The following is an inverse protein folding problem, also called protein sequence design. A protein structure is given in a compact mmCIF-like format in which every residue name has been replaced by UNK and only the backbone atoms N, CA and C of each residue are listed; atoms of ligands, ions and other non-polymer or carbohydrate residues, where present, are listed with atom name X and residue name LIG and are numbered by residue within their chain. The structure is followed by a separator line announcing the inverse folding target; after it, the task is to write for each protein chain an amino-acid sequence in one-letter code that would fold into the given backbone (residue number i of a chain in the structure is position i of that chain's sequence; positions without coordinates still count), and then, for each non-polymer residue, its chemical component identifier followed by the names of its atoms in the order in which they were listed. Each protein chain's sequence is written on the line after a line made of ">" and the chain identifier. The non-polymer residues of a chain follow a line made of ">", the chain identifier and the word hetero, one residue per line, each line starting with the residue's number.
data_IF_631011650216
#
_entry.id   IF_631011650216
#
_cell.length_a   1.000
_cell.length_b   1.000
_cell.length_c   1.000
_cell.angle_alpha   90.00
_cell.angle_beta   90.00
_cell.angle_gamma   90.00
#
_symmetry.space_group_name_H-M   'P 1'
#
loop_
_entity.id
_entity.type
_entity.pdbx_description
1 polymer ?
#
# COMPACT_ATOMS: atom_id res chain seq x y z
N UNK A 1 -0.22 1.20 -13.32
CA UNK A 1 -1.15 0.86 -12.34
C UNK A 1 -2.59 0.49 -13.22
N UNK A 2 -3.28 -0.93 -12.65
CA UNK A 2 -4.60 -1.63 -13.13
C UNK A 2 -5.84 -0.80 -12.41
N UNK A 3 -6.52 0.30 -12.96
CA UNK A 3 -7.19 0.90 -12.45
C UNK A 3 -8.68 -0.02 -12.34
N UNK A 4 -9.40 -0.72 -12.91
CA UNK A 4 -9.96 -1.69 -12.67
C UNK A 4 -10.02 -2.84 -12.23
N UNK A 5 -8.59 -3.05 -11.86
CA UNK A 5 -8.62 -4.74 -11.41
C UNK A 5 -9.51 -4.78 -9.91
N UNK A 6 -10.08 -6.16 -9.70
CA UNK A 6 -10.91 -6.60 -9.31
C UNK A 6 -10.29 -7.57 -8.75
N UNK A 7 -10.73 -8.63 -7.20
CA UNK A 7 -10.43 -9.76 -6.63
C UNK A 7 -11.37 -10.79 -7.60
N UNK A 8 -10.58 -11.60 -8.40
CA UNK A 8 -10.65 -12.71 -9.20
C UNK A 8 -10.39 -13.90 -8.11
N UNK A 9 -12.17 -14.49 -7.77
CA UNK A 9 -12.06 -15.82 -6.73
C UNK A 9 -11.90 -17.15 -7.67
N UNK A 10 -12.19 -16.93 -8.87
CA UNK A 10 -12.14 -17.85 -10.04
C UNK A 10 -11.07 -18.88 -10.56
N UNK A 11 -10.15 -18.52 -10.28
CA UNK A 11 -8.78 -18.71 -10.34
C UNK A 11 -8.38 -20.03 -9.46
N UNK A 12 -8.25 -21.11 -10.10
CA UNK A 12 -7.63 -22.11 -9.38
C UNK A 12 -6.49 -21.96 -8.38
N UNK A 13 -6.38 -21.92 -7.14
CA UNK A 13 -5.46 -22.05 -6.04
C UNK A 13 -6.27 -22.74 -4.77
N UNK A 14 -5.26 -23.32 -4.10
CA UNK A 14 -5.66 -23.77 -2.72
C UNK A 14 -6.00 -22.67 -1.89
N UNK A 15 -5.21 -21.44 -2.10
CA UNK A 15 -5.49 -20.38 -1.21
C UNK A 15 -6.84 -19.54 -1.26
N UNK A 16 -7.38 -19.54 -2.21
CA UNK A 16 -8.60 -18.79 -2.32
C UNK A 16 -10.06 -19.48 -1.93
N UNK A 17 -9.55 -21.01 -1.29
CA UNK A 17 -10.80 -21.71 -0.33
C UNK A 17 -11.51 -20.91 1.23
N UNK A 18 -9.99 -20.88 1.33
CA UNK A 18 -9.97 -19.95 2.88
C UNK A 18 -10.18 -18.03 2.37
N UNK A 19 -10.63 -17.99 1.43
CA UNK A 19 -10.90 -16.40 1.34
C UNK A 19 -11.97 -16.21 1.34
N UNK A 20 -12.77 -15.84 2.65
CA UNK A 20 -14.24 -15.28 2.62
C UNK A 20 -14.09 -13.83 2.61
N UNK A 21 -13.11 -13.17 2.38
CA UNK A 21 -13.37 -11.62 2.33
C UNK A 21 -13.64 -11.26 0.37
N UNK A 22 -14.59 -10.34 0.44
CA UNK A 22 -15.10 -9.84 -0.42
C UNK A 22 -14.58 -8.39 -0.67
N UNK A 23 -14.05 -7.85 -0.37
CA UNK A 23 -13.40 -6.51 -0.05
C UNK A 23 -12.08 -6.93 -0.32
N UNK A 24 -11.12 -5.48 -1.23
CA UNK A 24 -10.39 -5.52 -1.97
C UNK A 24 -9.51 -4.21 -2.41
N UNK A 25 -7.72 -4.47 -2.03
CA UNK A 25 -7.41 -2.77 -2.38
C UNK A 25 -6.81 -2.70 -3.32
N UNK A 26 -7.08 -1.87 -4.59
CA UNK A 26 -6.20 -1.65 -5.64
C UNK A 26 -4.96 -0.57 -5.07
N UNK A 27 -3.80 -1.16 -4.33
CA UNK A 27 -2.78 -0.51 -3.84
C UNK A 27 -1.88 0.03 -5.02
N UNK A 28 -1.97 1.14 -5.60
CA UNK A 28 -1.07 2.65 -5.97
C UNK A 28 0.33 2.19 -6.25
N UNK A 29 0.84 2.57 -6.90
CA UNK A 29 2.20 3.06 -7.03
C UNK A 29 2.86 3.46 -5.63
N UNK A 30 3.83 3.32 -4.84
CA UNK A 30 4.67 3.41 -3.78
C UNK A 30 5.76 4.35 -4.12
N UNK A 31 5.81 5.89 -3.93
CA UNK A 31 6.70 6.35 -3.89
C UNK A 31 7.12 6.45 -2.44
N UNK A 32 8.48 6.28 -2.37
CA UNK A 32 9.58 6.62 -1.21
C UNK A 32 10.47 7.49 -0.72
N UNK A 33 10.84 9.04 -0.41
CA UNK A 33 11.94 9.63 -0.16
C UNK A 33 12.61 8.99 1.10
N UNK A 34 13.80 9.10 0.85
CA UNK A 34 14.48 9.21 2.27
C UNK A 34 15.23 9.80 2.22
N UNK A 35 15.57 10.94 3.30
CA UNK A 35 16.26 11.65 4.03
C UNK A 35 17.44 11.21 5.03
N UNK A 36 18.56 11.36 5.25
CA UNK A 36 19.33 11.16 5.92
C UNK A 36 20.25 12.33 6.67
N UNK A 37 20.04 12.80 7.49
CA UNK A 37 21.65 13.54 8.23
C UNK A 37 22.43 12.97 8.97
N UNK A 38 23.68 12.18 9.07
CA UNK A 38 24.60 12.01 9.76
C UNK A 38 25.78 12.96 10.40
N UNK A 39 26.30 12.73 11.55
CA UNK A 39 27.45 13.36 12.01
C UNK A 39 28.09 12.81 13.13
N UNK A 40 29.52 12.60 12.89
CA UNK A 40 30.36 11.96 13.66
C UNK A 40 31.07 12.39 13.99
N UNK A 41 31.57 12.44 15.53
CA UNK A 41 32.57 12.82 16.29
C UNK A 41 33.64 11.75 16.21
N UNK A 42 34.46 12.24 17.08
CA UNK A 42 35.98 11.03 17.76
C UNK A 42 35.64 10.06 18.67
N UNK A 43 34.15 10.38 19.48
CA UNK A 43 33.55 9.50 20.67
C UNK A 43 31.96 9.31 20.47
N UNK A 44 31.60 9.73 19.87
CA UNK A 44 30.10 9.12 19.14
C UNK A 44 30.00 9.73 17.50
N UNK A 45 28.87 9.13 17.55
CA UNK A 45 27.76 9.20 16.05
C UNK A 45 26.89 9.00 16.19
N UNK A 46 26.11 10.23 15.49
CA UNK A 46 24.67 10.54 15.23
C UNK A 46 24.10 10.77 14.13
N UNK A 47 23.45 9.71 13.89
CA UNK A 47 22.83 9.58 12.34
C UNK A 47 21.16 10.35 12.68
N UNK A 48 20.55 10.86 12.21
CA UNK A 48 19.29 10.97 11.88
C UNK A 48 18.81 10.84 10.54
N UNK A 49 17.34 9.88 10.52
CA UNK A 49 16.99 8.95 8.76
C UNK A 49 15.15 9.44 8.82
N UNK A 50 14.69 10.35 7.78
CA UNK A 50 13.34 10.60 7.83
C UNK A 50 13.18 10.10 6.63
N UNK A 51 12.10 9.65 6.48
CA UNK A 51 11.67 8.35 5.65
C UNK A 51 9.74 9.01 5.53
N UNK A 52 9.92 9.70 4.37
CA UNK A 52 8.40 9.71 3.68
C UNK A 52 7.69 8.60 2.74
N UNK A 53 6.76 7.60 3.13
CA UNK A 53 6.24 7.22 1.92
C UNK A 53 5.00 8.20 1.53
N UNK A 54 4.53 7.87 0.33
CA UNK A 54 3.34 8.09 -0.67
C UNK A 54 2.69 7.23 -0.84
N UNK A 55 1.78 6.73 -0.96
CA UNK A 55 1.02 5.66 -1.25
C UNK A 55 -0.25 5.82 -2.02
N UNK A 56 -1.32 5.57 -2.55
CA UNK A 56 -2.59 5.76 -2.85
C UNK A 56 -3.38 4.19 -3.26
N UNK A 57 -4.59 4.17 -2.77
CA UNK A 57 -4.77 2.68 -2.91
C UNK A 57 -6.44 3.16 -3.25
N UNK A 58 -7.13 2.51 -3.75
CA UNK A 58 -8.70 2.50 -4.15
C UNK A 58 -9.27 1.13 -3.32
N UNK A 59 -9.84 1.55 -2.45
CA UNK A 59 -10.74 0.32 -1.25
C UNK A 59 -12.03 0.28 -1.92
N UNK A 60 -12.76 -1.33 -1.60
CA UNK A 60 -13.66 -1.86 -2.87
C UNK A 60 -14.30 -3.23 -1.79
N UNK A 61 -15.65 -2.40 -1.06
CA UNK A 61 -15.97 -3.51 -0.27
C UNK A 61 -16.58 -5.08 -0.58
N UNK A 62 -16.83 -4.87 -2.46
CA UNK A 62 -17.52 -6.05 -2.92
C UNK A 62 -17.16 -5.62 -4.66
N UNK A 63 -17.58 -6.56 -5.40
CA UNK A 63 -17.80 -6.35 -6.51
C UNK A 63 -19.34 -6.57 -7.08
N UNK A 64 -19.66 -5.44 -7.63
CA UNK A 64 -21.17 -5.40 -7.91
C UNK A 64 -21.21 -5.04 -9.24
N UNK A 65 -21.70 -6.15 -10.13
CA UNK A 65 -21.95 -6.17 -11.54
C UNK A 65 -23.39 -6.18 -11.63
N UNK A 66 -24.11 -5.53 -12.67
CA UNK A 66 -25.41 -5.31 -13.41
C UNK A 66 -25.35 -6.62 -13.94
N UNK A 67 -26.33 -7.62 -13.89
CA UNK A 67 -27.17 -8.76 -14.45
C UNK A 67 -26.94 -8.39 -16.20
N UNK A 68 -28.19 -7.66 -16.21
CA UNK A 68 -28.88 -7.09 -17.29
C UNK A 68 -27.84 -6.31 -18.40
N UNK A 69 -26.89 -5.54 -18.03
CA UNK A 69 -25.67 -5.27 -18.79
C UNK A 69 -24.90 -5.98 -19.67
N UNK A 70 -24.86 -7.43 -19.23
CA UNK A 70 -24.14 -8.11 -20.15
C UNK A 70 -22.90 -8.25 -19.26
N UNK A 71 -22.96 -8.46 -18.41
CA UNK A 71 -21.18 -9.13 -17.93
C UNK A 71 -20.29 -7.97 -17.68
N UNK A 72 -20.46 -6.64 -17.58
CA UNK A 72 -19.67 -5.51 -17.80
C UNK A 72 -18.44 -5.73 -16.87
N UNK A 73 -17.21 -5.81 -17.25
CA UNK A 73 -16.14 -5.88 -16.58
C UNK A 73 -15.58 -5.17 -15.35
N UNK A 74 -16.32 -3.85 -15.77
CA UNK A 74 -16.32 -2.83 -14.43
C UNK A 74 -17.36 -3.06 -13.50
N UNK A 75 -16.34 -2.32 -12.65
CA UNK A 75 -17.32 -2.63 -10.73
C UNK A 75 -18.49 -1.30 -10.84
N UNK A 76 -19.66 -1.39 -10.89
CA UNK A 76 -20.71 -0.28 -10.70
C UNK A 76 -20.20 0.55 -9.32
N UNK A 77 -19.61 0.04 -8.21
CA UNK A 77 -19.14 0.59 -6.74
C UNK A 77 -17.95 1.50 -7.13
N UNK A 78 -17.98 2.93 -6.69
CA UNK A 78 -17.04 3.45 -7.19
C UNK A 78 -16.01 3.25 -5.65
N UNK A 79 -14.93 3.15 -5.50
CA UNK A 79 -14.11 2.91 -4.58
C UNK A 79 -13.63 3.99 -3.68
N UNK A 80 -13.27 3.84 -2.41
CA UNK A 80 -13.10 4.47 -1.74
C UNK A 80 -11.53 5.02 -1.57
N UNK A 81 -10.92 6.04 -1.99
CA UNK A 81 -10.02 6.62 -1.98
C UNK A 81 -9.23 6.72 -0.35
N UNK A 82 -8.21 6.18 -0.80
CA UNK A 82 -7.69 5.49 0.65
C UNK A 82 -6.08 6.23 0.31
N UNK A 83 -5.61 7.09 0.92
CA UNK A 83 -3.68 7.38 1.17
C UNK A 83 -3.43 7.11 2.21
N UNK A 84 -2.43 6.10 2.00
CA UNK A 84 -1.25 5.45 2.97
C UNK A 84 -0.23 6.16 2.92
N UNK A 85 -0.46 7.64 3.06
CA UNK A 85 1.05 8.59 3.32
C UNK A 85 1.45 7.75 4.97
N UNK A 86 3.01 7.22 4.83
CA UNK A 86 3.44 6.95 6.16
C UNK A 86 4.52 7.94 6.42
N UNK A 87 4.74 8.58 7.96
CA UNK A 87 6.05 9.44 8.09
C UNK A 87 6.64 8.62 9.53
N UNK A 88 8.25 8.46 8.64
CA UNK A 88 9.28 7.06 9.42
C UNK A 88 10.40 8.13 9.91
N UNK A 89 10.75 8.71 11.15
CA UNK A 89 11.66 9.12 11.80
C UNK A 89 12.49 7.59 12.77
N UNK A 90 14.20 7.98 12.28
CA UNK A 90 15.02 6.81 12.42
C UNK A 90 15.71 7.92 13.30
N UNK A 91 16.21 7.45 14.78
CA UNK A 91 17.24 8.00 15.38
C UNK A 91 18.14 7.08 15.66
N UNK A 92 19.57 7.19 15.65
CA UNK A 92 20.46 6.34 16.19
C UNK A 92 21.75 6.85 16.18
N UNK A 93 22.03 6.57 17.91
CA UNK A 93 23.03 6.94 18.47
C UNK A 93 24.13 6.17 18.78
N UNK A 94 25.26 6.15 18.67
CA UNK A 94 26.40 5.15 19.14
C UNK A 94 27.53 5.99 19.99
N UNK A 95 27.98 5.42 20.92
CA UNK A 95 29.30 5.74 22.07
C UNK A 95 30.50 5.06 21.39
N UNK A 96 31.98 5.44 21.24
CA UNK A 96 33.19 4.69 20.60
C UNK A 96 33.92 5.25 21.80
N UNK A 97 33.85 3.75 22.47
CA UNK A 97 34.94 3.90 24.16
C UNK A 97 36.31 3.22 23.16
#
# INVERSE_FOLDING_TARGET
>A
FKKNAYLNAFTESPSYHYSLNTDYVNLGAINRLTLGLGYRCKHFYLDMAYQYQHQHGDVYAFRATDYDAGMSSDNLLKGQDVKLDRHNIMLTLGLKF
#
